data_IF_461649551412
#
_entry.id   IF_461649551412
#
_cell.length_a   1.000
_cell.length_b   1.000
_cell.length_c   1.000
_cell.angle_alpha   90.00
_cell.angle_beta   90.00
_cell.angle_gamma   90.00
#
_symmetry.space_group_name_H-M   'P 1'
#
loop_
_entity.id
_entity.type
_entity.pdbx_description
1 polymer ?
#
# COMPACT_ATOMS: atom_id res chain seq x y z
N UNK A 1 20.36 -3.81 2.14
CA UNK A 1 21.27 -4.50 1.02
C UNK A 1 19.86 -3.87 -0.34
N UNK A 2 18.57 -4.18 0.01
CA UNK A 2 17.72 -4.23 -1.66
C UNK A 2 17.62 -2.62 -1.57
N UNK A 3 18.44 -2.16 -1.28
CA UNK A 3 17.38 -0.44 -1.07
C UNK A 3 17.44 0.21 -1.90
N UNK A 4 18.62 -0.13 -3.00
CA UNK A 4 18.92 0.55 -4.41
C UNK A 4 17.91 0.16 -5.38
N UNK A 5 17.87 -1.06 -5.21
CA UNK A 5 17.22 -1.88 -6.71
C UNK A 5 15.76 -2.31 -6.54
N UNK A 6 15.24 -1.28 -6.47
CA UNK A 6 13.76 -1.21 -6.83
C UNK A 6 13.27 -0.69 -7.84
N UNK A 7 12.80 -1.54 -8.77
CA UNK A 7 11.94 -1.21 -9.82
C UNK A 7 10.97 -0.19 -9.84
N UNK A 8 10.30 0.24 -9.29
CA UNK A 8 9.89 1.66 -8.69
C UNK A 8 10.73 2.90 -8.96
N UNK A 9 12.11 2.56 -8.31
CA UNK A 9 12.75 3.77 -8.36
C UNK A 9 13.13 4.33 -9.75
N UNK A 10 13.24 3.99 -11.00
CA UNK A 10 13.18 4.10 -12.77
C UNK A 10 12.08 4.51 -13.01
N UNK A 11 11.28 4.31 -12.83
CA UNK A 11 9.58 4.42 -12.77
C UNK A 11 9.58 6.31 -11.71
N UNK A 12 9.80 6.06 -10.48
CA UNK A 12 10.41 7.79 -9.83
C UNK A 12 10.73 8.51 -10.91
N UNK A 13 11.92 8.36 -11.40
CA UNK A 13 12.84 9.05 -12.06
C UNK A 13 12.16 9.65 -13.14
N UNK A 14 11.08 8.97 -13.99
CA UNK A 14 10.57 9.33 -14.71
C UNK A 14 8.69 10.11 -14.76
N UNK A 15 8.35 10.63 -13.27
CA UNK A 15 6.95 10.75 -12.82
C UNK A 15 6.99 12.37 -13.42
N UNK A 16 6.08 13.14 -13.78
CA UNK A 16 5.52 14.21 -13.64
C UNK A 16 6.15 14.93 -13.03
N UNK A 17 7.08 16.03 -12.99
CA UNK A 17 7.09 17.10 -12.25
C UNK A 17 6.23 17.98 -11.28
N UNK A 18 4.60 17.76 -12.07
CA UNK A 18 3.99 19.01 -11.84
C UNK A 18 2.41 17.89 -11.33
N UNK A 19 2.76 16.79 -10.13
CA UNK A 19 1.91 15.66 -9.60
C UNK A 19 2.68 15.35 -8.25
N UNK A 20 1.57 15.53 -7.23
CA UNK A 20 2.03 14.93 -6.20
C UNK A 20 1.67 12.99 -6.21
N UNK A 21 3.28 12.35 -5.78
CA UNK A 21 3.35 10.97 -5.99
C UNK A 21 2.77 10.59 -4.69
N UNK A 22 1.90 9.31 -5.06
CA UNK A 22 1.32 9.02 -3.87
C UNK A 22 1.68 7.12 -3.96
N UNK A 23 2.59 6.79 -2.76
CA UNK A 23 3.20 5.49 -2.84
C UNK A 23 2.19 4.90 -2.03
N UNK A 24 2.19 3.85 -2.80
CA UNK A 24 0.91 2.84 -2.13
C UNK A 24 1.40 1.86 -1.92
N UNK A 25 1.10 0.76 -0.83
CA UNK A 25 1.56 -0.73 -0.85
C UNK A 25 1.51 -1.62 0.54
N UNK A 26 1.78 -2.35 0.94
CA UNK A 26 1.49 -3.43 2.18
C UNK A 26 2.25 -2.67 3.29
N UNK A 27 2.22 -3.09 4.66
CA UNK A 27 2.90 -2.58 5.57
C UNK A 27 4.20 -3.58 5.52
N UNK A 28 5.36 -2.88 6.09
CA UNK A 28 6.75 -3.01 5.53
C UNK A 28 7.34 -3.70 4.35
N UNK A 29 6.59 -3.06 2.74
CA UNK A 29 7.16 -2.99 1.75
C UNK A 29 8.49 -2.66 1.64
N UNK A 30 8.83 -1.55 2.57
CA UNK A 30 9.90 -0.52 2.58
C UNK A 30 9.59 1.06 1.92
N UNK A 31 7.87 1.17 1.91
CA UNK A 31 7.95 3.07 1.14
C UNK A 31 9.00 3.62 1.80
N UNK A 32 9.26 3.74 3.00
CA UNK A 32 9.58 5.05 3.89
C UNK A 32 11.13 4.83 3.54
N UNK A 33 11.82 3.38 3.31
CA UNK A 33 13.17 3.38 3.30
C UNK A 33 13.51 3.55 1.85
N UNK A 34 12.66 3.31 0.56
CA UNK A 34 12.34 3.67 -0.60
C UNK A 34 12.95 5.12 -0.86
N UNK A 35 11.82 5.74 -0.33
CA UNK A 35 11.86 7.15 -0.10
C UNK A 35 13.40 8.14 0.65
N UNK A 36 13.47 7.63 1.81
CA UNK A 36 14.65 7.71 2.43
C UNK A 36 16.01 7.05 1.42
N UNK A 37 16.02 6.57 0.66
CA UNK A 37 17.34 6.05 -0.03
C UNK A 37 17.43 7.16 -1.38
N UNK A 38 15.97 7.57 -1.96
CA UNK A 38 15.53 8.00 -2.90
C UNK A 38 16.17 9.84 -2.83
N UNK A 39 15.80 9.65 -1.82
CA UNK A 39 16.31 11.80 -1.57
C UNK A 39 17.75 11.69 -0.57
N UNK A 40 18.05 10.88 -0.23
CA UNK A 40 19.41 11.24 0.58
C UNK A 40 20.19 12.45 0.80
N UNK A 41 20.25 12.99 -0.26
CA UNK A 41 21.13 13.96 -1.03
C UNK A 41 20.29 15.18 -1.31
N UNK A 42 19.16 15.04 -1.06
CA UNK A 42 17.99 16.58 -0.67
C UNK A 42 17.50 17.22 0.36
N UNK A 43 17.43 18.18 0.56
CA UNK A 43 16.52 18.72 1.30
C UNK A 43 15.34 17.81 1.55
N UNK A 44 14.94 17.82 2.02
CA UNK A 44 13.46 16.90 2.12
C UNK A 44 13.02 17.27 3.92
N UNK A 45 12.02 17.55 3.90
CA UNK A 45 11.20 17.53 5.06
C UNK A 45 9.98 16.56 4.86
N UNK A 46 10.52 15.79 6.25
CA UNK A 46 9.38 14.58 6.69
C UNK A 46 8.58 14.82 7.36
N UNK A 47 7.32 14.39 6.98
CA UNK A 47 5.64 14.50 7.90
C UNK A 47 5.62 13.16 7.77
N UNK A 48 4.97 13.02 9.24
CA UNK A 48 4.16 11.98 9.51
C UNK A 48 2.99 11.77 10.06
N UNK A 49 1.90 10.62 9.19
CA UNK A 49 0.55 10.92 9.89
C UNK A 49 0.57 10.21 11.10
N UNK A 50 1.71 9.40 11.56
CA UNK A 50 1.40 8.95 13.03
C UNK A 50 1.94 9.82 13.51
N UNK A 51 2.71 10.63 14.03
CA UNK A 51 3.13 11.92 14.79
C UNK A 51 1.78 13.08 14.66
N UNK A 52 1.28 13.51 16.16
CA UNK A 52 0.53 14.05 16.40
C UNK A 52 0.36 15.58 15.94
N UNK A 53 1.90 15.84 16.15
CA UNK A 53 2.07 17.42 15.94
C UNK A 53 2.02 17.59 14.26
N UNK A 54 2.72 16.34 13.59
CA UNK A 54 2.51 16.87 12.37
C UNK A 54 1.00 16.77 11.52
N UNK A 55 0.39 15.76 12.16
CA UNK A 55 -0.86 16.09 11.82
C UNK A 55 -1.55 17.43 12.06
N UNK A 56 -1.17 17.61 13.26
CA UNK A 56 -1.85 19.31 13.56
C UNK A 56 -1.58 20.11 12.53
N UNK A 57 0.16 20.48 11.95
CA UNK A 57 0.95 21.00 11.05
C UNK A 57 0.17 20.35 9.76
N UNK A 58 -0.04 20.21 9.60
CA UNK A 58 -0.77 19.56 7.78
C UNK A 58 -2.14 19.88 7.94
N UNK A 59 -2.49 19.64 8.61
CA UNK A 59 -3.97 20.18 9.15
C UNK A 59 -4.88 21.89 9.24
N UNK A 60 -3.87 22.21 9.73
CA UNK A 60 -3.50 24.42 10.09
C UNK A 60 -3.39 24.58 8.91
N UNK A 61 -2.60 24.33 7.70
CA UNK A 61 -2.59 24.87 6.90
C UNK A 61 -3.68 25.35 5.72
N UNK A 62 -4.42 26.30 6.20
CA UNK A 62 -5.46 26.75 5.61
C UNK A 62 -5.07 28.25 4.09
N UNK A 63 -4.40 28.02 4.32
CA UNK A 63 -3.83 29.32 2.92
C UNK A 63 -2.60 28.77 1.76
N UNK A 64 -2.79 29.71 0.83
CA UNK A 64 -1.16 28.99 0.18
C UNK A 64 0.06 29.98 0.65
N UNK A 65 -0.51 30.85 1.25
CA UNK A 65 0.83 31.25 1.81
C UNK A 65 1.53 30.61 3.00
N UNK A 66 0.69 29.26 3.80
CA UNK A 66 1.13 28.66 4.99
C UNK A 66 1.48 27.64 3.58
N UNK A 67 1.26 27.25 3.29
CA UNK A 67 2.12 26.25 2.43
C UNK A 67 3.27 26.68 1.50
N UNK A 68 3.19 28.34 1.05
CA UNK A 68 4.33 28.48 0.41
C UNK A 68 5.78 28.88 2.03
N UNK A 69 4.95 28.90 3.12
CA UNK A 69 6.21 28.97 4.04
C UNK A 69 6.48 27.56 4.14
N UNK A 70 6.03 26.47 4.65
CA UNK A 70 6.06 25.03 4.90
C UNK A 70 6.90 24.44 3.89
N UNK A 71 7.20 24.81 2.31
CA UNK A 71 7.52 24.33 1.20
C UNK A 71 9.15 25.38 1.20
N UNK A 72 9.00 26.44 1.52
CA UNK A 72 10.19 26.83 0.95
C UNK A 72 11.55 26.39 0.98
N UNK A 73 12.55 26.36 0.21
CA UNK A 73 13.93 26.13 0.41
C UNK A 73 13.94 24.45 0.23
N UNK A 74 12.87 23.21 0.55
CA UNK A 74 12.84 22.35 0.77
C UNK A 74 13.25 22.02 -1.51
N UNK A 75 13.45 20.84 -1.78
CA UNK A 75 13.78 20.10 -3.05
C UNK A 75 12.35 19.02 -2.64
N UNK A 76 12.17 18.41 -1.85
CA UNK A 76 11.03 17.73 -1.58
C UNK A 76 10.16 17.86 0.04
N UNK A 77 9.08 17.11 -0.14
CA UNK A 77 8.21 17.02 1.09
C UNK A 77 7.57 15.90 0.82
N UNK A 78 8.17 14.68 1.89
CA UNK A 78 7.64 13.53 2.24
C UNK A 78 6.55 13.06 3.06
N UNK A 79 4.93 12.85 2.79
CA UNK A 79 3.99 13.02 4.00
C UNK A 79 4.10 11.07 4.51
N UNK A 80 4.65 10.36 5.44
CA UNK A 80 4.49 9.24 5.32
C UNK A 80 3.35 9.23 6.40
N UNK A 81 2.53 7.71 5.74
CA UNK A 81 1.39 7.19 6.49
C UNK A 81 0.21 8.32 6.46
N UNK A 82 0.39 8.97 5.05
CA UNK A 82 -0.83 9.90 5.01
C UNK A 82 -2.38 9.48 5.19
N UNK A 83 -2.87 8.43 5.45
CA UNK A 83 -4.10 7.50 5.64
C UNK A 83 -4.25 7.94 6.81
N UNK A 84 -3.30 8.95 7.92
CA UNK A 84 -3.83 9.25 9.11
C UNK A 84 -4.07 9.95 9.23
N UNK A 85 -4.25 10.67 8.17
CA UNK A 85 -4.58 12.68 7.94
C UNK A 85 -5.61 12.79 7.55
N UNK A 86 -6.53 13.26 8.08
CA UNK A 86 -7.98 13.82 7.77
C UNK A 86 -7.70 15.05 6.30
N UNK A 87 -8.95 14.48 5.49
CA UNK A 87 -8.98 15.47 4.48
C UNK A 87 -7.47 15.62 3.62
N UNK A 88 -6.69 14.35 3.64
CA UNK A 88 -5.22 14.55 2.86
C UNK A 88 -5.85 14.77 1.54
N UNK A 89 -6.60 14.15 0.97
CA UNK A 89 -6.69 14.19 -0.77
C UNK A 89 -6.79 15.49 -1.08
N UNK A 90 -7.77 16.18 -0.09
CA UNK A 90 -7.63 18.12 -0.23
C UNK A 90 -6.17 18.68 -0.33
N UNK A 91 -5.75 18.05 1.31
CA UNK A 91 -3.94 19.05 1.18
C UNK A 91 -3.44 18.78 0.10
N UNK A 92 -3.18 17.66 -0.17
CA UNK A 92 -2.14 17.09 -1.52
C UNK A 92 -3.02 17.96 -2.80
N UNK A 93 -4.05 17.97 -3.21
CA UNK A 93 -4.36 18.58 -3.96
C UNK A 93 -4.63 20.42 -4.06
N UNK A 94 -4.06 20.92 -2.74
CA UNK A 94 -3.82 22.22 -2.62
C UNK A 94 -2.22 22.62 -2.36
N UNK A 95 -1.91 21.41 -2.39
CA UNK A 95 -0.16 21.85 -2.11
C UNK A 95 0.42 21.89 -3.64
N UNK A 96 -0.35 20.73 -4.64
CA UNK A 96 0.00 20.43 -6.11
C UNK A 96 -0.28 22.10 -6.85
N UNK A 97 -1.73 22.45 -6.41
CA UNK A 97 -1.83 23.55 -6.70
C UNK A 97 -1.41 25.11 -6.84
N UNK A 98 -0.72 24.55 -5.86
CA UNK A 98 0.59 25.99 -5.23
C UNK A 98 1.28 26.06 -6.33
N UNK A 99 2.08 24.71 -6.66
CA UNK A 99 2.81 24.44 -8.02
C UNK A 99 4.24 24.74 -7.36
N UNK A 100 4.46 24.09 -6.09
CA UNK A 100 6.06 24.36 -5.80
C UNK A 100 6.94 23.97 -6.65
N UNK A 101 8.05 24.51 -6.69
CA UNK A 101 9.34 23.61 -7.18
C UNK A 101 9.83 22.46 -6.37
N UNK A 102 9.15 22.24 -5.40
CA UNK A 102 9.46 21.24 -4.63
C UNK A 102 8.04 20.07 -4.79
N UNK A 103 9.20 18.93 -5.11
CA UNK A 103 8.19 17.34 -4.81
C UNK A 103 7.62 16.95 -4.01
N UNK A 104 6.23 16.53 -3.96
CA UNK A 104 5.68 16.00 -3.05
C UNK A 104 5.65 14.58 -3.43
N UNK A 105 5.50 13.70 -2.18
CA UNK A 105 5.32 12.46 -2.12
C UNK A 105 4.56 12.50 -1.10
N UNK A 106 3.83 11.49 -1.01
CA UNK A 106 2.83 10.85 -0.06
C UNK A 106 2.67 9.17 0.17
N UNK A 107 2.96 8.57 1.34
CA UNK A 107 2.83 6.73 1.30
C UNK A 107 1.42 6.98 2.22
N UNK A 108 1.34 5.63 1.61
CA UNK A 108 0.52 4.66 2.63
C UNK A 108 0.53 3.00 2.18
N UNK A 109 -0.23 2.79 3.50
CA UNK A 109 -0.07 1.37 3.77
C UNK A 109 -1.56 0.51 3.40
N UNK A 110 -2.62 1.29 3.18
CA UNK A 110 -3.80 0.64 3.22
C UNK A 110 -4.64 1.71 1.67
N UNK A 111 -4.61 0.70 0.46
CA UNK A 111 -5.17 1.85 -0.50
C UNK A 111 -7.27 2.01 -0.26
N UNK A 112 -7.66 2.22 1.07
CA UNK A 112 -8.81 2.13 1.20
C UNK A 112 -9.12 3.49 1.72
N UNK A 113 -8.52 3.99 2.66
CA UNK A 113 -8.71 5.51 2.29
C UNK A 113 -8.41 6.68 1.68
N UNK A 114 -7.04 6.11 0.66
CA UNK A 114 -6.19 7.13 0.09
C UNK A 114 -6.62 6.42 -1.40
N UNK A 115 -7.37 5.70 -1.64
CA UNK A 115 -7.97 5.11 -3.28
C UNK A 115 -9.04 5.68 -3.28
N UNK A 116 -9.95 5.44 -2.54
CA UNK A 116 -11.47 5.93 -2.41
C UNK A 116 -11.20 7.32 -2.58
N UNK A 117 -11.24 8.13 -1.24
CA UNK A 117 -11.21 9.75 -1.07
C UNK A 117 -10.31 10.75 -1.53
N UNK A 118 -9.02 10.02 -1.48
CA UNK A 118 -7.72 10.56 -1.94
C UNK A 118 -7.67 11.16 -3.88
N UNK A 119 -8.60 9.66 -4.51
CA UNK A 119 -8.14 10.24 -5.88
C UNK A 119 -9.28 10.64 -6.42
N UNK A 120 -10.37 10.42 -5.83
CA UNK A 120 -11.51 11.53 -6.10
C UNK A 120 -11.48 12.76 -5.70
N UNK A 121 -10.97 13.22 -4.63
CA UNK A 121 -10.90 14.35 -4.03
C UNK A 121 -9.64 15.45 -4.78
N UNK A 122 -8.98 15.11 -5.99
CA UNK A 122 -7.69 15.04 -6.10
C UNK A 122 -7.19 15.01 -7.76
N UNK A 123 -8.60 14.44 -8.44
CA UNK A 123 -8.31 14.16 -10.24
C UNK A 123 -7.48 14.70 -10.41
N UNK A 124 -6.69 14.49 -11.68
CA UNK A 124 -5.51 14.73 -12.12
C UNK A 124 -4.41 15.53 -11.43
N UNK A 125 -4.22 15.48 -10.54
CA UNK A 125 -3.39 16.18 -9.66
C UNK A 125 -2.35 14.78 -8.80
N UNK A 126 -2.77 13.85 -9.03
CA UNK A 126 -1.84 12.73 -8.19
C UNK A 126 -1.76 12.04 -9.02
N UNK A 127 -0.45 11.04 -8.67
CA UNK A 127 0.51 10.13 -9.53
C UNK A 127 0.31 9.08 -8.57
N UNK A 128 -0.47 7.76 -8.57
CA UNK A 128 -0.63 6.61 -8.17
C UNK A 128 0.52 5.06 -8.29
N UNK A 129 1.70 5.40 -7.55
CA UNK A 129 2.12 4.21 -7.64
C UNK A 129 1.92 3.34 -6.65
N UNK A 130 2.37 2.02 -7.29
CA UNK A 130 2.14 0.80 -6.04
C UNK A 130 3.30 0.13 -5.52
N UNK A 131 3.94 -0.18 -4.43
CA UNK A 131 5.06 -0.76 -4.04
C UNK A 131 4.86 -1.99 -3.56
N UNK A 132 4.94 -3.00 -4.49
CA UNK A 132 5.03 -4.56 -3.88
C UNK A 132 5.79 -4.72 -3.04
N UNK A 133 6.14 -5.92 -2.63
CA UNK A 133 6.88 -6.86 -2.22
C UNK A 133 8.30 -7.46 -2.98
N UNK A 134 9.27 -7.37 -2.86
CA UNK A 134 10.29 -7.79 -3.39
C UNK A 134 10.34 -8.68 -4.19
N UNK A 135 10.38 -8.36 -5.86
CA UNK A 135 10.05 -9.06 -7.39
C UNK A 135 11.36 -10.14 -7.45
N UNK A 136 10.92 -10.90 -8.58
CA UNK A 136 11.44 -12.18 -8.71
C UNK A 136 12.76 -11.31 -9.33
N UNK A 137 12.90 -10.35 -10.41
CA UNK A 137 13.75 -9.92 -11.08
C UNK A 137 14.45 -8.92 -9.91
N UNK A 138 14.10 -8.35 -9.04
CA UNK A 138 14.91 -7.42 -7.96
C UNK A 138 15.75 -8.38 -7.37
N UNK A 139 15.15 -9.78 -6.73
CA UNK A 139 16.40 -10.55 -6.25
C UNK A 139 17.03 -11.23 -6.87
N UNK A 140 16.75 -11.03 -8.53
CA UNK A 140 17.90 -11.91 -9.63
C UNK A 140 18.95 -10.61 -9.81
N UNK A 141 18.59 -9.69 -9.53
CA UNK A 141 19.55 -8.51 -9.55
C UNK A 141 20.94 -7.94 -8.66
N UNK A 142 20.13 -8.74 -7.39
CA UNK A 142 20.95 -8.82 -5.90
C UNK A 142 21.70 -10.46 -5.78
N UNK A 143 21.21 -11.28 -6.05
CA UNK A 143 21.34 -12.73 -6.03
C UNK A 143 22.22 -12.80 -7.44
N UNK A 144 22.01 -14.27 -7.65
CA UNK A 144 22.17 -15.01 -8.59
C UNK A 144 20.57 -15.57 -8.83
N UNK A 145 20.99 -14.98 -10.70
CA UNK A 145 19.30 -16.27 -10.67
C UNK A 145 19.03 -17.52 -10.57
N UNK A 146 20.08 -18.22 -10.37
CA UNK A 146 20.45 -19.69 -10.01
C UNK A 146 19.27 -19.75 -8.30
N UNK A 147 20.55 -19.15 -7.24
CA UNK A 147 19.78 -18.70 -5.81
C UNK A 147 18.36 -18.51 -6.12
N UNK A 148 17.58 -17.21 -7.25
CA UNK A 148 16.16 -17.16 -6.81
C UNK A 148 15.88 -18.17 -7.25
N UNK A 149 15.82 -18.74 -7.77
CA UNK A 149 14.76 -19.77 -8.52
C UNK A 149 14.79 -21.18 -7.93
N UNK A 150 16.03 -21.61 -6.80
CA UNK A 150 16.33 -22.58 -5.35
C UNK A 150 15.62 -22.53 -4.39
N UNK A 151 15.24 -21.13 -4.39
CA UNK A 151 14.21 -19.86 -2.94
C UNK A 151 13.37 -20.12 -3.85
N UNK A 152 12.61 -20.39 -4.99
CA UNK A 152 11.33 -20.47 -5.50
C UNK A 152 10.46 -21.03 -4.26
N UNK A 153 10.48 -22.11 -4.36
CA UNK A 153 10.05 -23.20 -3.62
C UNK A 153 9.31 -22.46 -2.06
N UNK A 154 9.85 -22.03 -1.39
CA UNK A 154 10.05 -21.30 0.15
C UNK A 154 9.29 -20.63 -0.41
N UNK A 155 9.82 -19.12 -1.17
CA UNK A 155 8.93 -18.00 -1.09
C UNK A 155 7.64 -18.11 -1.55
N UNK A 156 7.37 -19.05 -2.49
CA UNK A 156 5.94 -19.24 -2.67
C UNK A 156 4.98 -19.75 -1.46
N UNK A 157 6.22 -20.10 -0.05
CA UNK A 157 4.97 -20.30 0.99
C UNK A 157 5.22 -19.10 1.86
N UNK A 158 6.15 -18.23 2.03
CA UNK A 158 6.58 -17.15 2.90
C UNK A 158 6.39 -16.06 2.41
N UNK A 159 6.66 -15.96 0.82
CA UNK A 159 6.66 -14.50 0.08
C UNK A 159 7.82 -13.58 0.19
N UNK A 160 8.13 -12.59 -0.24
CA UNK A 160 8.96 -11.88 -0.66
C UNK A 160 9.09 -10.87 0.22
N UNK A 161 8.54 -9.91 0.91
CA UNK A 161 8.70 -9.00 2.38
C UNK A 161 10.05 -8.40 1.90
N UNK A 162 10.64 -7.82 2.57
CA UNK A 162 12.22 -7.25 2.45
C UNK A 162 12.49 -8.08 3.54
N UNK A 163 11.80 -7.74 4.70
CA UNK A 163 12.49 -8.84 6.28
C UNK A 163 12.30 -10.16 5.91
N UNK A 164 11.45 -10.14 5.50
CA UNK A 164 11.57 -12.14 5.38
C UNK A 164 12.69 -12.70 4.44
N UNK A 165 13.04 -12.00 3.58
CA UNK A 165 14.36 -12.06 2.58
C UNK A 165 15.30 -11.32 3.66
N UNK A 166 16.01 -10.60 4.01
CA UNK A 166 17.25 -10.70 5.09
C UNK A 166 16.88 -11.52 5.83
N UNK A 167 15.92 -11.78 6.71
CA UNK A 167 15.47 -12.79 7.92
C UNK A 167 14.92 -14.02 7.63
N UNK A 168 15.37 -14.98 6.97
CA UNK A 168 14.35 -15.72 6.14
C UNK A 168 13.47 -16.82 7.57
N UNK A 169 14.89 -16.31 8.73
CA UNK A 169 15.02 -17.73 9.86
C UNK A 169 13.39 -16.95 10.98
N UNK A 170 13.63 -15.74 10.67
CA UNK A 170 11.72 -15.50 11.39
C UNK A 170 10.58 -15.13 10.45
N UNK A 171 10.59 -16.01 9.54
CA UNK A 171 9.68 -15.79 8.23
C UNK A 171 8.36 -15.51 8.65
N UNK A 172 8.16 -16.95 10.02
CA UNK A 172 6.82 -17.30 10.28
C UNK A 172 6.56 -16.14 11.26
N UNK A 173 7.06 -15.90 11.79
CA UNK A 173 6.74 -14.79 13.22
C UNK A 173 6.43 -13.49 12.53
N UNK A 174 7.25 -12.78 11.78
CA UNK A 174 7.13 -11.44 10.29
C UNK A 174 5.76 -11.49 9.77
N UNK A 175 5.45 -12.82 9.46
CA UNK A 175 3.60 -12.86 8.72
C UNK A 175 2.52 -13.14 9.70
N UNK A 176 3.08 -13.62 10.95
CA UNK A 176 2.15 -14.09 11.95
C UNK A 176 2.21 -12.27 12.19
N UNK A 177 2.90 -11.07 12.52
CA UNK A 177 2.48 -10.16 13.01
C UNK A 177 2.18 -9.17 11.97
N UNK A 178 2.44 -9.32 10.90
CA UNK A 178 1.93 -8.55 9.70
C UNK A 178 0.60 -9.12 9.32
N UNK A 179 0.09 -10.54 9.15
CA UNK A 179 -1.54 -10.67 9.55
C UNK A 179 -2.13 -9.77 10.51
N UNK A 180 -1.21 -9.47 11.41
CA UNK A 180 -2.46 -9.34 12.88
C UNK A 180 -2.55 -7.92 13.00
N UNK A 181 -1.63 -7.44 12.34
CA UNK A 181 -1.45 -6.10 12.08
C UNK A 181 -2.15 -5.23 11.01
N UNK A 182 -2.17 -6.21 10.31
CA UNK A 182 -3.35 -5.34 8.60
C UNK A 182 -4.98 -5.86 9.20
N UNK A 183 -4.94 -6.86 9.59
CA UNK A 183 -6.48 -7.44 10.06
C UNK A 183 -6.93 -6.56 11.63
N UNK A 184 -6.41 -6.63 12.52
CA UNK A 184 -7.06 -5.97 13.57
C UNK A 184 -6.59 -3.67 13.67
N UNK A 185 -5.38 -3.97 13.08
CA UNK A 185 -5.54 -2.20 12.52
C UNK A 185 -6.18 -1.58 11.83
N UNK A 186 -5.88 -1.95 10.59
CA UNK A 186 -6.47 -1.63 9.34
C UNK A 186 -7.89 -2.37 9.00
N UNK A 187 -7.87 -3.41 9.02
CA UNK A 187 -9.78 -4.15 8.95
C UNK A 187 -10.36 -3.47 9.67
N UNK A 188 -10.35 -3.70 10.84
CA UNK A 188 -11.15 -3.83 11.76
C UNK A 188 -11.84 -2.19 12.41
N UNK A 189 -10.51 -1.31 12.44
CA UNK A 189 -10.74 -0.15 12.61
C UNK A 189 -11.69 1.14 11.26
N UNK A 190 -11.51 0.40 10.26
CA UNK A 190 -12.15 0.90 8.87
C UNK A 190 -13.34 0.80 8.83
N UNK A 191 -13.60 -1.24 8.82
CA UNK A 191 -14.67 -1.46 8.00
C UNK A 191 -16.19 -2.07 9.41
N UNK A 192 -15.41 -1.53 10.41
CA UNK A 192 -16.65 -1.93 11.54
C UNK A 192 -16.85 -2.89 11.40
N UNK A 193 -16.04 -3.88 11.12
CA UNK A 193 -15.90 -5.86 11.20
C UNK A 193 -15.64 -6.14 12.67
N UNK A 194 -16.75 -6.59 13.40
CA UNK A 194 -16.25 -6.41 14.91
C UNK A 194 -15.25 -8.72 14.74
N UNK A 195 -14.74 -8.32 15.29
CA UNK A 195 -13.55 -9.71 15.12
C UNK A 195 -14.45 -10.22 15.60
N UNK A 196 -14.62 -11.40 14.00
CA UNK A 196 -16.18 -12.17 14.20
C UNK A 196 -14.65 -13.66 14.11
N UNK A 197 -15.20 -14.78 14.34
CA UNK A 197 -14.89 -16.06 14.12
C UNK A 197 -15.10 -16.69 12.60
N UNK A 198 -16.32 -15.97 12.12
CA UNK A 198 -16.36 -16.33 10.65
C UNK A 198 -16.01 -15.47 9.71
N UNK A 199 -15.33 -14.24 9.88
CA UNK A 199 -14.03 -13.48 8.91
C UNK A 199 -13.18 -14.06 9.04
N UNK A 200 -12.31 -14.58 10.30
CA UNK A 200 -11.10 -15.56 10.07
C UNK A 200 -11.49 -17.34 9.91
N UNK A 201 -12.73 -17.23 9.48
CA UNK A 201 -12.84 -18.41 8.48
C UNK A 201 -12.65 -18.24 7.20
N UNK A 202 -13.77 -17.21 7.00
CA UNK A 202 -13.34 -16.78 5.40
C UNK A 202 -11.74 -16.48 5.08
N UNK A 203 -11.38 -16.11 5.79
CA UNK A 203 -9.40 -15.99 5.17
C UNK A 203 -9.05 -17.05 5.49
N UNK A 204 -9.13 -18.03 6.43
CA UNK A 204 -8.69 -19.69 5.82
C UNK A 204 -9.14 -20.22 4.91
N UNK A 205 -10.65 -19.82 4.83
CA UNK A 205 -11.33 -20.96 3.32
C UNK A 205 -10.41 -20.04 2.31
N UNK A 206 -10.23 -18.77 1.77
CA UNK A 206 -9.55 -18.24 1.06
C UNK A 206 -7.98 -18.84 0.87
N UNK A 207 -7.23 -18.70 2.04
CA UNK A 207 -6.05 -19.52 1.98
C UNK A 207 -6.23 -21.01 1.31
N UNK A 208 -7.08 -22.11 1.47
CA UNK A 208 -7.48 -22.89 1.07
C UNK A 208 -7.53 -23.03 -0.49
N UNK A 209 -8.41 -22.07 -0.87
CA UNK A 209 -9.06 -22.08 -2.30
C UNK A 209 -7.78 -21.37 -3.05
N UNK A 210 -6.58 -20.78 -2.70
CA UNK A 210 -5.98 -19.96 -3.74
C UNK A 210 -5.63 -20.51 -5.10
N UNK A 211 -5.51 -19.63 -6.36
CA UNK A 211 -5.61 -20.69 -7.17
C UNK A 211 -7.06 -21.04 -8.10
N UNK A 212 -7.81 -21.38 -7.07
CA UNK A 212 -9.06 -22.30 -7.55
C UNK A 212 -10.82 -21.27 -7.87
N UNK A 213 -10.90 -21.30 -8.70
CA UNK A 213 -12.70 -20.91 -8.49
C UNK A 213 -13.35 -20.88 -7.45
N UNK A 214 -13.67 -19.66 -6.83
CA UNK A 214 -14.93 -19.79 -5.54
C UNK A 214 -15.79 -18.70 -5.81
N UNK A 215 -17.00 -19.07 -5.27
CA UNK A 215 -18.02 -18.09 -5.47
C UNK A 215 -18.21 -17.24 -3.82
N UNK A 216 -18.86 -16.24 -4.27
CA UNK A 216 -18.78 -15.43 -2.93
C UNK A 216 -20.25 -16.34 -1.79
N UNK A 217 -20.98 -17.01 -2.91
CA UNK A 217 -22.84 -17.86 -1.93
C UNK A 217 -22.00 -18.82 -1.27
N UNK A 218 -20.94 -19.87 -1.88
CA UNK A 218 -20.16 -20.76 -1.48
C UNK A 218 -19.21 -20.11 -0.56
N UNK A 219 -18.41 -19.50 -0.27
CA UNK A 219 -17.86 -19.06 0.80
C UNK A 219 -18.69 -18.33 2.40
N UNK A 220 -19.84 -18.18 1.25
CA UNK A 220 -21.00 -17.28 2.52
C UNK A 220 -21.50 -18.45 3.46
N UNK A 221 -21.74 -19.78 2.65
CA UNK A 221 -22.76 -20.71 2.68
C UNK A 221 -21.73 -21.39 4.50
N UNK A 222 -20.40 -21.64 3.87
CA UNK A 222 -19.40 -22.64 4.69
C UNK A 222 -18.75 -21.22 6.02
N UNK A 223 -19.24 -20.18 6.23
CA UNK A 223 -18.41 -19.00 7.18
C UNK A 223 -19.64 -18.36 7.47
N UNK A 224 -21.07 -19.06 7.33
CA UNK A 224 -22.49 -18.18 8.01
C UNK A 224 -22.48 -16.49 7.96
N UNK A 225 -22.22 -16.25 6.39
CA UNK A 225 -22.19 -14.90 6.30
C UNK A 225 -22.96 -14.99 4.91
N UNK A 226 -23.64 -13.79 4.62
CA UNK A 226 -24.31 -13.16 3.37
C UNK A 226 -23.07 -13.25 2.28
N UNK A 227 -23.42 -13.56 0.69
CA UNK A 227 -22.47 -13.44 -0.32
C UNK A 227 -22.32 -11.61 0.01
N UNK A 228 -23.10 -10.88 -0.14
CA UNK A 228 -22.48 -9.38 -0.19
C UNK A 228 -21.76 -9.10 0.98
N UNK A 229 -21.69 -9.60 2.44
CA UNK A 229 -21.05 -9.58 3.19
C UNK A 229 -19.39 -10.28 2.85
N UNK A 230 -19.44 -11.21 2.11
CA UNK A 230 -17.97 -11.71 1.74
C UNK A 230 -17.44 -10.97 0.53
N UNK A 231 -18.22 -10.51 -0.49
CA UNK A 231 -18.00 -9.68 -1.39
C UNK A 231 -17.14 -8.36 -1.05
N UNK A 232 -17.80 -7.96 0.07
CA UNK A 232 -17.14 -6.97 0.75
C UNK A 232 -15.78 -7.11 1.75
N UNK A 233 -16.29 -8.26 2.52
CA UNK A 233 -14.87 -8.91 3.19
C UNK A 233 -13.56 -8.90 2.05
N UNK A 234 -13.83 -9.72 0.93
CA UNK A 234 -13.06 -9.98 -0.12
C UNK A 234 -12.60 -8.46 -0.50
N UNK A 235 -13.39 -8.04 -0.73
CA UNK A 235 -12.64 -6.26 -1.52
C UNK A 235 -11.84 -5.75 -0.45
N UNK A 236 -12.09 -5.24 0.70
CA UNK A 236 -11.17 -5.25 1.88
C UNK A 236 -10.23 -5.96 2.16
N UNK A 237 -9.66 -7.16 1.94
CA UNK A 237 -8.27 -7.95 1.91
C UNK A 237 -8.13 -7.49 0.59
N UNK A 238 -8.71 -7.15 -0.38
CA UNK A 238 -7.88 -7.24 -1.61
C UNK A 238 -7.20 -5.48 -1.87
N UNK A 239 -8.01 -4.55 -1.03
CA UNK A 239 -7.51 -3.24 -0.76
C UNK A 239 -6.39 -3.11 0.42
N UNK A 240 -6.24 -4.27 1.19
CA UNK A 240 -5.27 -4.01 2.24
C UNK A 240 -4.13 -4.83 1.28
N UNK A 241 -3.72 -5.71 0.44
CA UNK A 241 -3.18 -6.70 -0.06
C UNK A 241 -2.54 -7.76 0.22
N UNK A 242 -3.56 -8.22 0.95
CA UNK A 242 -3.72 -9.55 1.49
C UNK A 242 -4.32 -10.96 0.89
N UNK A 243 -5.35 -10.20 -0.66
CA UNK A 243 -5.76 -11.39 -1.41
C UNK A 243 -5.58 -10.26 -2.89
N UNK A 244 -5.23 -11.35 -3.93
CA UNK A 244 -5.20 -10.63 -5.33
C UNK A 244 -6.52 -11.24 -6.30
N UNK A 245 -7.56 -10.69 -6.28
CA UNK A 245 -8.57 -11.41 -7.76
C UNK A 245 -8.25 -11.50 -8.74
N UNK A 246 -8.43 -12.84 -8.94
CA UNK A 246 -7.95 -12.96 -10.68
C UNK A 246 -9.76 -13.18 -11.29
N UNK A 247 -10.05 -12.05 -12.04
CA UNK A 247 -11.31 -12.52 -13.36
C UNK A 247 -10.79 -13.39 -14.28
N UNK A 248 -11.70 -14.55 -14.50
CA UNK A 248 -11.58 -15.55 -15.78
C UNK A 248 -11.42 -14.95 -16.43
N UNK A 249 -10.61 -15.53 -17.62
CA UNK A 249 -10.64 -15.11 -19.04
C UNK A 249 -11.01 -15.60 -19.78
N UNK A 250 -12.77 -16.24 -19.29
CA UNK A 250 -13.14 -16.20 -20.81
C UNK A 250 -14.06 -15.33 -20.73
N UNK A 251 -14.19 -14.98 -22.02
CA UNK A 251 -15.45 -13.85 -22.45
C UNK A 251 -16.59 -14.17 -22.47
N UNK A 252 -16.93 -15.35 -22.36
CA UNK A 252 -18.44 -16.26 -22.32
C UNK A 252 -18.73 -15.86 -21.12
N UNK A 253 -18.41 -15.82 -20.11
CA UNK A 253 -19.14 -15.74 -18.63
C UNK A 253 -18.97 -14.29 -17.89
N UNK A 254 -18.52 -13.26 -18.57
CA UNK A 254 -18.30 -11.41 -18.57
C UNK A 254 -20.22 -10.75 -18.34
N UNK A 255 -21.16 -11.53 -19.20
CA UNK A 255 -22.35 -11.24 -19.30
C UNK A 255 -23.46 -11.34 -18.37
N UNK A 256 -23.45 -12.46 -17.45
CA UNK A 256 -24.50 -12.80 -16.07
C UNK A 256 -24.00 -12.56 -15.00
N UNK A 257 -23.59 -11.75 -14.05
CA UNK A 257 -23.41 -11.95 -12.47
C UNK A 257 -23.64 -10.44 -11.99
#
# INVERSE_FOLDING_TARGET
MYKRQRSLTALLERTPADKAIVVFGARQTGKTTLLEHLFQDRKVKWLSGDEPQDRELLTSLSSKADISILLSGLDVLVIDEAQRIQGIGMLLKRLEDSKPSCLIFATGSSSLELAGGVMESAAGRLWPMTLFPLSVSELADHNSWLDVMESLPIRLTVGSYPEIVTHPQRSKATLRYLFESIVFKDLFAIAGIRRSEQFLHLVRLLAANIGNPCSFSSLGQQCGLSSPTVERCVSLLEQSFIVKTLPCYCLLYTSDA
#
